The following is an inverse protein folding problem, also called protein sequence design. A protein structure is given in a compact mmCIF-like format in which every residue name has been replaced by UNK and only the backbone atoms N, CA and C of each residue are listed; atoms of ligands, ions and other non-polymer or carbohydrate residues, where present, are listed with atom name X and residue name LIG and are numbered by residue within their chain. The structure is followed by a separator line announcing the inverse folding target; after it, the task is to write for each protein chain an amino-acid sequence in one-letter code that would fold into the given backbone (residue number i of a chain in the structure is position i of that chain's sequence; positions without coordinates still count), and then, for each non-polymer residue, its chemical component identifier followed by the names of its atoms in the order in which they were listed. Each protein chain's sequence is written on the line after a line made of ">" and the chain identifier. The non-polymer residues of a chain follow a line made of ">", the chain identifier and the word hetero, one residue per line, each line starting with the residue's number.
data_IF_686816812253
#
_entry.id   IF_686816812253
#
_cell.length_a   1.000
_cell.length_b   1.000
_cell.length_c   1.000
_cell.angle_alpha   90.00
_cell.angle_beta   90.00
_cell.angle_gamma   90.00
#
_symmetry.space_group_name_H-M   'P 1'
#
loop_
_entity.id
_entity.type
_entity.pdbx_description
1 polymer ?
#
# COMPACT_ATOMS: atom_id res chain seq x y z
N UNK A 1 20.83 37.38 -48.03
CA UNK A 1 19.36 37.05 -48.21
C UNK A 1 19.54 36.92 -47.03
N UNK A 2 18.65 37.30 -45.51
CA UNK A 2 18.86 36.57 -44.22
C UNK A 2 17.29 35.27 -44.39
N UNK A 3 18.02 34.36 -44.15
CA UNK A 3 16.88 33.16 -43.71
C UNK A 3 16.59 32.79 -42.12
N UNK A 4 15.28 33.18 -42.23
CA UNK A 4 14.89 33.32 -40.36
C UNK A 4 14.15 31.69 -40.35
N UNK A 5 14.76 31.33 -39.36
CA UNK A 5 14.40 30.44 -38.74
C UNK A 5 13.16 30.31 -37.87
N UNK A 6 12.17 29.76 -38.31
CA UNK A 6 11.05 29.54 -37.49
C UNK A 6 10.91 28.43 -36.51
N UNK A 7 10.67 28.53 -35.27
CA UNK A 7 11.02 27.86 -33.98
C UNK A 7 9.33 27.32 -33.93
N UNK A 8 9.13 26.29 -34.37
CA UNK A 8 7.82 25.75 -33.59
C UNK A 8 7.90 25.40 -32.11
N UNK A 9 7.24 25.94 -31.39
CA UNK A 9 6.94 25.52 -29.90
C UNK A 9 5.98 24.56 -29.77
N UNK A 10 6.78 23.33 -29.61
CA UNK A 10 5.63 22.68 -28.91
C UNK A 10 4.70 23.10 -27.67
N UNK A 11 3.43 23.47 -27.78
CA UNK A 11 2.87 23.54 -26.77
C UNK A 11 2.07 22.28 -26.28
N UNK A 12 2.49 21.29 -25.07
CA UNK A 12 2.23 20.37 -24.19
C UNK A 12 1.36 20.78 -23.54
N UNK A 13 -0.16 20.98 -23.77
CA UNK A 13 -1.76 21.09 -23.34
C UNK A 13 -1.42 19.89 -22.06
N UNK A 14 -0.82 19.58 -21.43
CA UNK A 14 -1.00 18.84 -19.94
C UNK A 14 -2.75 19.24 -19.12
N UNK A 15 -3.35 19.02 -19.67
CA UNK A 15 -4.57 18.45 -19.34
C UNK A 15 -4.86 17.75 -17.95
N UNK A 16 -5.02 18.88 -16.86
CA UNK A 16 -4.73 18.19 -15.86
C UNK A 16 -6.27 18.79 -15.31
N UNK A 17 -7.06 17.50 -15.10
CA UNK A 17 -8.67 17.40 -14.77
C UNK A 17 -8.52 17.49 -13.22
N UNK A 18 -8.49 18.61 -13.00
CA UNK A 18 -8.95 19.61 -11.85
C UNK A 18 -10.18 18.67 -11.51
N UNK A 19 -10.00 17.27 -10.52
CA UNK A 19 -11.00 17.19 -9.69
C UNK A 19 -10.93 17.97 -8.81
N UNK A 20 -12.34 18.82 -9.18
CA UNK A 20 -12.15 20.19 -7.96
C UNK A 20 -13.11 19.61 -6.79
N UNK A 21 -12.29 18.34 -6.05
CA UNK A 21 -13.18 17.66 -4.99
C UNK A 21 -12.83 18.44 -4.04
N UNK A 22 -13.46 19.28 -3.31
CA UNK A 22 -13.69 20.63 -2.04
C UNK A 22 -12.45 19.84 -0.62
N UNK A 23 -11.84 20.73 -1.20
CA UNK A 23 -11.07 20.97 -0.08
C UNK A 23 -11.63 20.99 1.55
N UNK A 24 -12.56 20.70 1.54
CA UNK A 24 -13.15 20.01 3.03
C UNK A 24 -12.57 18.60 3.62
N UNK A 25 -11.63 17.95 2.63
CA UNK A 25 -10.61 17.20 3.22
C UNK A 25 -10.02 17.11 4.24
N UNK A 26 -9.49 18.18 4.50
CA UNK A 26 -8.29 18.74 5.21
C UNK A 26 -8.63 18.89 6.70
N UNK A 27 -10.21 18.68 7.18
CA UNK A 27 -10.49 18.78 8.25
C UNK A 27 -10.79 17.97 9.16
N UNK A 28 -10.95 16.59 8.45
CA UNK A 28 -11.87 15.72 9.06
C UNK A 28 -10.79 14.28 8.89
N UNK A 29 -9.62 14.17 8.12
CA UNK A 29 -8.55 13.43 7.91
C UNK A 29 -7.35 13.86 8.58
N UNK A 30 -7.41 13.61 10.53
CA UNK A 30 -6.35 14.22 10.96
C UNK A 30 -4.60 14.26 10.00
N UNK A 31 -3.57 15.60 10.18
CA UNK A 31 -2.62 15.61 9.47
C UNK A 31 -1.99 14.68 8.55
N UNK A 32 -2.31 13.62 8.14
CA UNK A 32 -1.76 12.91 7.37
C UNK A 32 -0.37 13.42 7.06
N UNK A 33 0.79 13.23 8.36
CA UNK A 33 2.08 13.50 8.19
C UNK A 33 2.95 12.32 7.38
N UNK A 34 2.35 12.52 5.91
CA UNK A 34 3.08 11.30 5.38
C UNK A 34 4.76 12.00 5.61
N UNK A 35 5.52 10.90 5.50
CA UNK A 35 6.90 11.00 5.10
C UNK A 35 7.60 11.46 4.11
N UNK A 36 8.58 12.42 3.83
CA UNK A 36 9.12 12.74 2.33
C UNK A 36 9.51 11.33 1.76
N UNK A 37 8.98 10.54 1.32
CA UNK A 37 9.12 9.63 0.68
C UNK A 37 8.51 9.10 -0.53
N UNK A 38 8.87 9.22 -1.59
CA UNK A 38 8.04 9.14 -2.80
C UNK A 38 8.11 7.73 -3.64
N UNK A 39 6.67 6.93 -3.58
CA UNK A 39 7.39 5.47 -3.77
C UNK A 39 7.60 5.63 -5.19
N UNK A 40 8.30 4.45 -5.63
CA UNK A 40 8.49 4.35 -7.21
C UNK A 40 8.09 3.24 -7.85
N UNK A 41 7.37 2.45 -6.86
CA UNK A 41 6.79 0.82 -7.15
C UNK A 41 5.41 0.72 -6.15
N UNK A 42 4.75 -0.28 -6.14
CA UNK A 42 3.79 -0.56 -5.41
C UNK A 42 4.33 -0.65 -4.25
N UNK A 43 3.28 0.31 -2.90
CA UNK A 43 3.90 0.45 -1.72
C UNK A 43 2.54 0.97 -1.10
N UNK A 44 2.74 0.74 0.19
CA UNK A 44 1.66 1.42 1.51
C UNK A 44 2.50 2.57 2.56
N UNK A 45 1.92 3.69 2.93
CA UNK A 45 3.08 4.30 4.07
C UNK A 45 1.72 4.06 4.50
N UNK A 46 1.96 4.67 6.22
CA UNK A 46 1.40 4.40 7.12
C UNK A 46 1.25 6.26 7.87
N UNK A 47 0.16 6.73 7.84
CA UNK A 47 0.26 8.02 8.66
C UNK A 47 0.48 7.90 9.76
N UNK A 48 1.37 9.29 11.08
CA UNK A 48 0.59 9.28 12.10
C UNK A 48 0.04 9.33 13.33
N UNK A 49 -1.60 9.20 12.21
CA UNK A 49 -2.41 9.34 12.30
C UNK A 49 -3.23 7.91 12.47
N UNK A 50 -2.66 7.24 11.45
CA UNK A 50 -3.28 5.40 11.39
C UNK A 50 -3.50 5.34 9.87
N UNK A 51 -3.95 6.42 9.50
CA UNK A 51 -4.57 6.42 7.96
C UNK A 51 -3.33 5.54 6.66
N UNK A 52 -3.69 4.56 5.93
CA UNK A 52 -3.19 4.34 5.12
C UNK A 52 -3.01 4.56 3.85
N UNK A 53 -1.98 4.67 2.78
CA UNK A 53 -1.92 5.09 1.49
C UNK A 53 -1.47 4.04 0.59
N UNK A 54 -2.22 3.72 -0.13
CA UNK A 54 -1.73 2.76 -1.02
C UNK A 54 -1.23 3.62 -2.32
N UNK A 55 -0.08 3.43 -3.01
CA UNK A 55 0.94 3.71 -4.11
C UNK A 55 0.68 2.71 -5.10
N UNK A 56 -0.30 2.27 -6.07
CA UNK A 56 -0.26 0.92 -7.16
C UNK A 56 0.41 1.43 -8.19
N UNK A 57 1.47 0.67 -8.82
CA UNK A 57 1.91 0.67 -10.13
C UNK A 57 1.88 -0.29 -10.95
N UNK A 58 1.01 0.02 -12.27
CA UNK A 58 1.28 -1.56 -13.05
C UNK A 58 1.12 -1.19 -14.35
N UNK A 59 1.21 -1.99 -14.97
CA UNK A 59 1.09 -2.13 -16.72
C UNK A 59 0.28 -2.60 -17.40
N UNK A 60 -0.66 -2.30 -18.42
CA UNK A 60 -1.56 -2.68 -18.95
C UNK A 60 -1.04 -2.84 -20.21
N UNK A 61 -1.02 -4.36 -20.06
CA UNK A 61 0.13 -5.08 -21.22
C UNK A 61 -0.43 -5.99 -22.39
N UNK A 62 -2.03 -5.63 -21.91
CA UNK A 62 -3.35 -6.81 -23.06
C UNK A 62 -3.96 -5.39 -23.28
N UNK A 63 -4.28 -6.00 -24.55
CA UNK A 63 -4.57 -5.01 -25.63
C UNK A 63 -6.32 -5.22 -25.36
N UNK A 64 -6.65 -5.86 -24.75
CA UNK A 64 -8.22 -5.67 -23.99
C UNK A 64 -8.50 -4.97 -22.71
N UNK A 65 -7.11 -4.80 -22.29
CA UNK A 65 -7.25 -3.58 -21.19
C UNK A 65 -7.64 -2.21 -21.13
N UNK A 66 -8.72 -1.85 -20.51
CA UNK A 66 -9.17 0.16 -20.70
C UNK A 66 -8.85 0.62 -19.64
N UNK A 67 -8.32 1.46 -19.64
CA UNK A 67 -7.62 2.63 -18.48
C UNK A 67 -9.08 3.28 -18.06
N UNK A 68 -9.78 3.40 -18.94
CA UNK A 68 -11.22 4.55 -18.37
C UNK A 68 -12.18 3.37 -17.91
N UNK A 69 -12.36 1.97 -18.01
CA UNK A 69 -13.31 1.02 -17.82
C UNK A 69 -12.32 0.70 -16.11
N UNK A 70 -10.82 0.68 -16.07
CA UNK A 70 -10.43 0.51 -14.82
C UNK A 70 -10.68 1.72 -13.90
N UNK A 71 -10.48 2.55 -14.02
CA UNK A 71 -11.35 4.33 -13.11
C UNK A 71 -12.53 3.84 -12.87
N UNK A 72 -13.74 3.47 -14.07
CA UNK A 72 -14.86 3.69 -13.48
C UNK A 72 -15.25 2.40 -12.63
N UNK A 73 -14.36 1.18 -12.54
CA UNK A 73 -14.33 0.12 -11.98
C UNK A 73 -14.12 0.35 -10.31
N UNK A 74 -12.85 1.02 -10.13
CA UNK A 74 -12.22 1.63 -9.04
C UNK A 74 -13.11 2.75 -8.04
N UNK A 75 -13.96 3.57 -9.15
CA UNK A 75 -14.72 4.75 -8.83
C UNK A 75 -16.25 3.93 -7.96
N UNK A 76 -16.55 3.07 -8.63
CA UNK A 76 -17.42 1.99 -8.41
C UNK A 76 -17.32 1.53 -7.14
N UNK A 77 -16.34 0.74 -6.87
CA UNK A 77 -15.69 -0.13 -5.85
C UNK A 77 -15.50 0.87 -4.80
N UNK A 78 -15.11 1.74 -4.32
CA UNK A 78 -14.79 3.03 -3.43
C UNK A 78 -15.99 3.38 -3.41
N UNK A 79 -17.24 3.74 -3.83
CA UNK A 79 -18.27 4.10 -3.39
C UNK A 79 -19.53 3.19 -2.61
N UNK A 80 -19.64 1.76 -3.54
CA UNK A 80 -19.69 0.86 -2.57
C UNK A 80 -19.58 0.55 -1.29
N UNK A 81 -18.15 0.42 -1.02
CA UNK A 81 -17.69 0.96 -0.03
C UNK A 81 -17.67 2.05 1.29
N UNK A 82 -17.52 2.63 0.86
CA UNK A 82 -17.98 3.73 1.22
C UNK A 82 -19.49 4.22 1.73
N UNK A 83 -20.12 3.57 0.98
CA UNK A 83 -22.16 3.33 1.22
C UNK A 83 -22.22 2.48 2.81
N UNK A 84 -21.12 1.95 2.80
CA UNK A 84 -21.47 0.82 3.55
C UNK A 84 -20.72 0.73 4.96
N UNK A 85 -19.47 1.43 5.03
CA UNK A 85 -18.50 2.12 5.93
C UNK A 85 -18.22 3.42 5.95
N UNK A 86 -19.14 3.97 5.66
CA UNK A 86 -19.15 5.51 5.98
C UNK A 86 -18.82 6.35 5.33
N UNK A 87 -19.15 7.82 5.05
CA UNK A 87 -18.69 8.80 3.86
C UNK A 87 -17.04 8.45 4.58
N UNK A 88 -16.12 8.86 2.98
CA UNK A 88 -14.68 8.95 3.05
C UNK A 88 -13.77 7.78 3.91
N UNK A 89 -14.48 6.67 4.04
CA UNK A 89 -13.40 5.81 4.62
C UNK A 89 -12.69 5.08 3.82
N UNK A 90 -12.60 5.21 1.88
CA UNK A 90 -11.44 5.28 0.79
C UNK A 90 -12.30 6.47 0.37
N UNK A 91 -10.47 7.39 -0.03
CA UNK A 91 -10.99 8.44 -1.07
C UNK A 91 -9.45 8.30 -2.12
N UNK A 92 -9.37 8.30 -3.65
CA UNK A 92 -8.87 8.14 -4.50
C UNK A 92 -8.17 9.71 -5.00
N UNK A 93 -6.94 10.10 -4.52
CA UNK A 93 -6.26 11.56 -4.28
C UNK A 93 -6.16 11.60 -5.90
N UNK A 94 -5.65 10.09 -6.68
CA UNK A 94 -4.83 10.37 -7.76
C UNK A 94 -5.21 8.89 -8.63
N UNK A 95 -5.22 9.41 -9.74
CA UNK A 95 -5.29 8.28 -10.87
C UNK A 95 -4.55 8.70 -12.38
N UNK A 96 -3.64 7.90 -12.82
CA UNK A 96 -2.94 8.51 -14.14
C UNK A 96 -3.06 6.99 -14.84
N UNK A 97 -3.16 6.81 -16.35
CA UNK A 97 -3.08 6.02 -17.08
C UNK A 97 -2.15 7.16 -18.68
N UNK A 98 -0.81 6.39 -18.56
CA UNK A 98 -0.29 6.97 -19.41
C UNK A 98 0.56 5.86 -20.54
N UNK A 99 0.91 5.81 -21.71
CA UNK A 99 1.43 4.85 -22.32
C UNK A 99 1.86 3.08 -21.71
N UNK A 100 0.32 2.98 -21.84
CA UNK A 100 -0.12 1.84 -21.25
C UNK A 100 0.75 1.40 -19.60
N UNK A 101 1.04 2.90 -18.82
CA UNK A 101 1.16 2.30 -17.31
C UNK A 101 0.55 3.19 -16.46
N UNK A 102 -0.09 2.62 -15.58
CA UNK A 102 -1.25 2.86 -14.13
C UNK A 102 -0.55 3.53 -13.08
N UNK A 103 -0.99 4.78 -12.60
CA UNK A 103 -0.55 4.76 -11.36
C UNK A 103 -1.41 5.26 -10.59
N UNK A 104 -2.34 4.47 -9.52
CA UNK A 104 -3.47 4.46 -8.85
C UNK A 104 -3.04 5.36 -7.43
N UNK A 105 -3.72 5.94 -6.97
CA UNK A 105 -3.41 6.42 -5.58
C UNK A 105 -5.06 6.51 -4.50
N UNK A 106 -4.90 5.06 -3.28
CA UNK A 106 -6.00 5.11 -2.97
C UNK A 106 -5.54 5.47 -1.01
N UNK A 107 -6.53 5.96 -0.32
CA UNK A 107 -6.08 6.54 0.87
C UNK A 107 -7.50 6.01 1.77
N UNK A 108 -6.91 5.39 2.73
CA UNK A 108 -8.21 4.47 3.83
C UNK A 108 -7.94 5.09 4.98
N UNK A 109 -9.05 5.40 5.51
CA UNK A 109 -9.14 6.08 7.02
C UNK A 109 -8.35 5.15 7.79
N UNK A 110 -8.18 3.98 8.02
CA UNK A 110 -8.01 3.50 9.03
C UNK A 110 -7.27 2.36 8.65
N UNK A 111 -5.90 1.19 9.17
CA UNK A 111 -5.74 -0.27 9.01
C UNK A 111 -6.94 -1.18 8.67
N UNK A 112 -8.39 -1.00 9.60
CA UNK A 112 -9.49 -1.78 8.99
C UNK A 112 -10.15 -1.32 7.94
N UNK A 113 -10.31 -0.03 7.11
CA UNK A 113 -10.70 0.06 5.98
C UNK A 113 -9.71 -0.36 5.00
N UNK A 114 -8.47 -0.75 5.41
CA UNK A 114 -7.11 -1.00 4.16
C UNK A 114 -7.57 -2.98 3.89
N UNK A 115 -7.78 -3.10 4.67
CA UNK A 115 -7.81 -4.87 5.59
C UNK A 115 -8.85 -5.47 4.42
N UNK A 116 -10.07 -4.46 5.12
CA UNK A 116 -11.37 -4.86 4.41
C UNK A 116 -11.58 -5.03 3.29
N UNK A 117 -11.53 -3.85 3.02
CA UNK A 117 -11.40 -3.43 1.20
C UNK A 117 -10.78 -4.44 0.48
N UNK A 118 -9.34 -4.43 0.49
CA UNK A 118 -8.66 -5.21 -0.19
C UNK A 118 -8.53 -7.09 0.12
N UNK A 119 -9.14 -7.14 1.38
CA UNK A 119 -9.35 -8.72 2.00
C UNK A 119 -8.05 -9.60 1.98
N UNK A 120 -7.15 -8.46 2.79
CA UNK A 120 -5.83 -9.01 3.13
C UNK A 120 -5.81 -8.85 4.75
N UNK A 121 -4.53 -9.93 5.22
CA UNK A 121 -4.12 -9.97 6.44
C UNK A 121 -3.16 -7.99 6.67
N UNK A 122 -3.65 -7.57 7.54
CA UNK A 122 -3.58 -6.24 7.91
C UNK A 122 -3.53 -5.84 9.16
N UNK A 123 -2.43 -4.91 10.13
CA UNK A 123 -3.08 -4.55 11.34
C UNK A 123 -1.67 -3.30 11.59
N UNK A 124 -2.03 -2.05 12.09
CA UNK A 124 -1.10 -0.93 12.70
C UNK A 124 -1.38 -0.10 13.65
N UNK A 125 -0.80 -0.37 14.61
CA UNK A 125 -1.53 0.82 15.92
C UNK A 125 -0.25 0.21 16.93
N UNK A 126 -0.62 0.72 18.29
CA UNK A 126 0.40 0.57 19.17
C UNK A 126 0.86 -0.96 19.85
N UNK A 127 1.81 -1.36 20.17
CA UNK A 127 2.23 -2.92 20.22
C UNK A 127 1.49 -3.92 21.10
N UNK A 128 0.28 -3.32 22.03
CA UNK A 128 -0.46 -4.29 22.79
C UNK A 128 -1.55 -4.13 21.87
N UNK A 129 -2.38 -3.67 21.43
CA UNK A 129 -3.49 -3.77 20.15
C UNK A 129 -3.25 -4.19 19.40
N UNK A 130 -2.48 -4.14 18.63
CA UNK A 130 -1.79 -5.30 17.60
C UNK A 130 -1.32 -7.11 18.11
N UNK A 131 -0.80 -7.39 19.26
CA UNK A 131 -0.75 -8.55 19.94
C UNK A 131 -1.85 -8.94 20.43
N UNK A 132 -2.98 -7.96 20.62
CA UNK A 132 -4.06 -8.30 20.82
C UNK A 132 -5.19 -8.52 19.93
N UNK A 133 -4.66 -8.53 18.54
CA UNK A 133 -5.44 -8.61 17.38
C UNK A 133 -5.82 -10.19 16.97
N UNK A 134 -4.97 -10.90 17.40
CA UNK A 134 -5.24 -12.58 17.07
C UNK A 134 -4.16 -12.90 16.81
N UNK A 135 -3.21 -11.84 15.45
CA UNK A 135 -2.16 -12.04 15.18
C UNK A 135 -1.39 -13.06 15.59
N UNK A 136 -0.60 -13.80 14.59
CA UNK A 136 0.41 -14.61 15.66
C UNK A 136 2.07 -14.22 14.88
N UNK A 137 2.80 -13.64 16.18
CA UNK A 137 4.01 -13.13 15.37
C UNK A 137 5.01 -14.28 15.51
N UNK A 138 6.13 -14.11 14.66
CA UNK A 138 7.28 -15.28 14.73
C UNK A 138 8.10 -15.42 15.54
N UNK A 139 8.74 -16.28 15.49
CA UNK A 139 9.60 -16.51 16.80
C UNK A 139 10.94 -15.85 17.10
N UNK A 140 11.29 -15.12 15.70
CA UNK A 140 12.36 -14.67 15.51
C UNK A 140 11.95 -12.67 15.01
N UNK A 141 13.04 -11.80 14.93
CA UNK A 141 12.91 -10.98 14.75
C UNK A 141 14.72 -10.60 14.28
N UNK A 142 15.02 -10.13 13.07
CA UNK A 142 16.26 -8.80 12.92
C UNK A 142 16.28 -7.95 13.74
N UNK A 143 17.05 -7.13 14.24
CA UNK A 143 17.06 -5.63 15.06
C UNK A 143 17.77 -4.47 14.10
N UNK A 144 16.79 -3.92 13.97
CA UNK A 144 17.48 -2.68 13.35
C UNK A 144 18.20 -1.17 14.13
N UNK A 145 19.20 -1.15 13.73
CA UNK A 145 20.14 0.11 13.94
C UNK A 145 20.52 1.19 12.88
N UNK A 146 19.33 2.29 13.19
CA UNK A 146 19.27 2.98 11.78
C UNK A 146 19.14 2.20 10.73
N UNK A 147 20.08 2.55 9.65
CA UNK A 147 19.58 1.69 8.09
C UNK A 147 20.12 0.33 7.95
N UNK A 148 20.80 -0.24 9.06
CA UNK A 148 21.19 -1.53 8.90
C UNK A 148 20.53 -2.35 10.00
N UNK A 149 20.14 -3.69 9.47
CA UNK A 149 19.60 -4.73 10.12
C UNK A 149 20.86 -5.64 10.88
N UNK A 150 21.06 -5.91 12.19
CA UNK A 150 21.88 -6.47 12.99
C UNK A 150 21.94 -8.58 11.85
N UNK A 151 23.31 -9.04 12.05
CA UNK A 151 23.03 -10.55 11.57
C UNK A 151 21.97 -11.30 12.36
N UNK A 152 22.39 -11.08 13.25
CA UNK A 152 22.12 -12.16 14.72
C UNK A 152 20.39 -11.83 15.28
N UNK A 153 19.10 -12.83 15.36
CA UNK A 153 18.01 -12.51 15.61
C UNK A 153 18.19 -12.13 16.82
N UNK A 154 17.08 -11.42 17.50
CA UNK A 154 16.03 -12.00 18.65
C UNK A 154 14.75 -12.61 19.00
N UNK A 155 14.66 -13.16 20.04
CA UNK A 155 13.80 -13.68 20.41
C UNK A 155 12.32 -12.70 20.04
N UNK A 156 11.33 -13.18 19.58
CA UNK A 156 9.75 -12.74 19.75
C UNK A 156 9.86 -12.15 21.31
N UNK A 157 10.11 -12.43 22.39
CA UNK A 157 9.62 -11.95 23.71
C UNK A 157 10.36 -10.56 24.09
N UNK A 158 11.76 -10.49 23.78
CA UNK A 158 12.39 -9.32 23.58
C UNK A 158 11.97 -8.33 22.20
N UNK A 159 11.74 -8.56 21.47
CA UNK A 159 10.95 -7.52 20.39
C UNK A 159 9.38 -7.42 20.91
N UNK A 160 8.42 -7.72 21.29
CA UNK A 160 7.79 -7.79 22.12
C UNK A 160 7.37 -7.06 23.07
N UNK A 161 7.98 -7.13 24.10
CA UNK A 161 8.03 -6.75 25.38
C UNK A 161 8.49 -5.30 25.56
N UNK A 162 8.56 -4.41 24.04
CA UNK A 162 8.80 -2.95 24.10
C UNK A 162 7.15 -2.29 23.91
N UNK A 163 6.58 -2.16 24.84
CA UNK A 163 5.10 -1.68 24.76
C UNK A 163 4.42 -0.36 24.14
N UNK A 164 5.80 0.51 24.21
CA UNK A 164 5.50 1.82 23.76
C UNK A 164 5.64 2.07 22.30
N UNK A 165 6.56 0.47 21.94
CA UNK A 165 6.32 0.89 20.10
C UNK A 165 5.52 0.46 19.81
N UNK A 166 5.04 0.26 18.04
CA UNK A 166 3.86 0.11 17.44
C UNK A 166 4.37 -1.42 16.47
N UNK A 167 3.29 -1.41 16.20
CA UNK A 167 3.46 -2.63 15.33
C UNK A 167 2.85 -2.49 13.65
N UNK A 168 3.33 -2.72 12.40
CA UNK A 168 2.92 -3.07 11.25
C UNK A 168 2.74 -4.24 10.63
N UNK A 169 1.72 -4.83 10.49
CA UNK A 169 2.01 -6.72 10.05
C UNK A 169 0.99 -6.06 8.75
N UNK A 170 1.67 -7.03 7.92
CA UNK A 170 0.84 -6.67 6.56
C UNK A 170 1.20 -8.15 5.88
N UNK A 171 0.62 -8.40 4.25
CA UNK A 171 1.35 -9.37 3.37
C UNK A 171 2.55 -8.69 2.93
N UNK A 172 3.64 -10.01 2.53
CA UNK A 172 4.81 -9.77 2.21
C UNK A 172 4.85 -9.66 0.59
N UNK A 173 4.50 -8.65 0.32
CA UNK A 173 4.53 -8.15 -1.12
C UNK A 173 4.34 -6.50 -1.27
N UNK A 174 4.33 -6.16 -0.72
CA UNK A 174 4.49 -4.75 -0.34
C UNK A 174 5.89 -3.57 -0.11
N UNK A 175 6.33 -2.39 -0.53
CA UNK A 175 7.10 -1.75 0.27
C UNK A 175 6.43 -0.80 1.21
N UNK A 176 6.39 -0.99 2.47
CA UNK A 176 5.83 -0.36 3.66
C UNK A 176 6.56 0.53 4.47
N UNK A 177 6.19 2.20 4.22
CA UNK A 177 6.82 2.97 5.53
C UNK A 177 5.71 3.34 6.58
N UNK A 178 6.66 2.87 7.47
CA UNK A 178 6.18 3.57 8.86
C UNK A 178 6.29 4.92 8.99
N UNK A 179 5.35 5.48 10.33
CA UNK A 179 5.42 6.78 10.44
C UNK A 179 6.67 7.05 11.68
N UNK A 180 7.24 6.00 11.80
CA UNK A 180 8.29 6.27 12.82
C UNK A 180 9.67 5.11 12.52
N UNK A 181 11.14 5.11 13.34
CA UNK A 181 11.94 4.78 13.46
C UNK A 181 11.73 3.19 13.57
N UNK A 182 11.87 2.43 12.59
CA UNK A 182 12.06 0.84 12.84
C UNK A 182 13.33 -0.11 13.28
N UNK A 183 12.81 -0.51 14.52
CA UNK A 183 13.47 -1.10 15.78
C UNK A 183 13.28 -2.95 15.51
N UNK A 184 12.23 -3.28 14.67
CA UNK A 184 12.48 -4.64 14.46
C UNK A 184 12.00 -5.10 13.14
N UNK A 185 12.41 -6.31 12.43
CA UNK A 185 11.99 -6.63 11.31
C UNK A 185 11.65 -8.41 11.46
N UNK A 186 10.83 -8.63 10.89
CA UNK A 186 10.61 -10.32 10.12
C UNK A 186 11.81 -10.66 9.61
N UNK A 187 12.25 -11.38 9.72
CA UNK A 187 13.08 -11.97 8.65
C UNK A 187 13.18 -12.14 7.53
N UNK A 188 11.72 -12.58 6.91
CA UNK A 188 11.48 -12.38 5.32
C UNK A 188 11.26 -10.59 4.81
N UNK A 189 12.05 -9.89 5.43
CA UNK A 189 11.96 -8.28 5.07
C UNK A 189 13.49 -7.66 5.28
N UNK A 190 13.77 -7.04 4.67
CA UNK A 190 14.85 -6.26 4.76
C UNK A 190 14.55 -4.37 4.96
N UNK A 191 15.67 -3.61 5.24
CA UNK A 191 15.50 -2.12 5.31
C UNK A 191 15.69 -2.01 3.65
N UNK A 192 14.75 -0.50 3.37
CA UNK A 192 15.24 0.02 2.69
C UNK A 192 16.22 1.84 2.71
N UNK A 193 15.52 1.61 4.41
CA UNK A 193 15.94 2.67 4.96
C UNK A 193 15.16 2.84 6.40
N UNK A 194 15.71 3.77 7.56
CA UNK A 194 14.84 3.68 8.79
C UNK A 194 14.07 3.31 8.79
N UNK A 195 13.13 4.12 7.87
CA UNK A 195 11.71 4.12 7.87
C UNK A 195 10.66 3.67 6.56
N UNK A 196 11.56 2.59 6.73
CA UNK A 196 10.99 1.92 4.69
C UNK A 196 11.57 0.16 4.97
N UNK A 197 10.53 -0.62 5.27
CA UNK A 197 10.61 -1.91 4.56
C UNK A 197 10.00 -2.95 3.69
N UNK A 198 10.72 -3.55 3.16
CA UNK A 198 10.31 -4.59 1.80
C UNK A 198 10.60 -5.72 2.19
N UNK A 199 9.30 -6.58 1.22
CA UNK A 199 10.11 -7.88 1.28
C UNK A 199 11.28 -8.40 0.85
N UNK A 200 11.88 -9.12 1.53
CA UNK A 200 13.35 -9.98 0.89
C UNK A 200 13.02 -10.15 -0.27
N UNK A 201 13.48 -10.58 -1.87
CA UNK A 201 13.16 -10.90 -3.39
C UNK A 201 13.40 -12.11 -2.81
N UNK A 202 12.43 -13.43 -3.03
CA UNK A 202 12.97 -14.97 -2.83
C UNK A 202 13.47 -15.25 -4.09
N UNK A 203 14.90 -15.76 -4.32
CA UNK A 203 14.90 -16.22 -5.63
C UNK A 203 13.52 -17.24 -6.31
N UNK A 204 13.04 -16.51 -7.37
CA UNK A 204 12.42 -18.00 -7.70
C UNK A 204 13.21 -19.02 -8.41
N UNK A 205 12.64 -19.82 -7.35
CA UNK A 205 12.45 -21.64 -7.89
C UNK A 205 11.18 -21.64 -9.10
N UNK A 206 11.79 -21.57 -10.32
CA UNK A 206 10.92 -21.46 -11.35
C UNK A 206 9.31 -22.23 -11.22
N UNK A 207 8.60 -20.72 -10.61
CA UNK A 207 7.00 -20.82 -10.93
C UNK A 207 6.23 -20.03 -11.30
N UNK A 208 5.54 -19.60 -12.56
CA UNK A 208 5.63 -18.61 -12.86
C UNK A 208 4.84 -17.83 -11.61
N UNK A 209 5.15 -16.44 -11.32
CA UNK A 209 4.46 -15.42 -10.59
C UNK A 209 3.88 -14.67 -11.68
N UNK A 210 2.34 -15.41 -12.26
CA UNK A 210 1.34 -13.61 -12.83
C UNK A 210 1.03 -13.27 -11.52
N UNK A 211 2.32 -11.64 -11.40
CA UNK A 211 1.93 -10.64 -10.75
C UNK A 211 0.73 -9.58 -11.88
N UNK A 212 -0.69 -10.54 -11.65
CA UNK A 212 -1.83 -9.50 -12.35
C UNK A 212 -2.60 -8.83 -11.13
N UNK A 213 -2.91 -7.08 -12.01
CA UNK A 213 -3.53 -6.89 -10.96
C UNK A 213 -4.35 -7.49 -9.94
N UNK A 214 -4.57 -7.54 -8.74
CA UNK A 214 -5.79 -8.19 -7.95
C UNK A 214 -6.82 -7.10 -7.79
N UNK A 215 -7.41 -6.99 -8.71
CA UNK A 215 -9.18 -6.47 -8.49
C UNK A 215 -9.38 -7.47 -6.99
N UNK A 216 -10.02 -6.08 -6.01
CA UNK A 216 -10.50 -6.42 -4.95
C UNK A 216 -11.97 -7.71 -5.25
N UNK A 217 -11.91 -9.07 -4.61
CA UNK A 217 -12.57 -10.05 -4.69
C UNK A 217 -14.20 -9.76 -4.74
N UNK A 218 -15.06 -8.65 -4.42
CA UNK A 218 -16.25 -8.08 -4.47
C UNK A 218 -16.39 -7.53 -5.88
N UNK A 219 -15.25 -7.35 -6.83
CA UNK A 219 -15.54 -7.23 -8.04
C UNK A 219 -16.48 -7.85 -8.82
N UNK A 220 -17.94 -7.51 -8.93
CA UNK A 220 -18.88 -8.42 -9.57
C UNK A 220 -18.46 -8.61 -10.66
N UNK A 221 -18.23 -9.76 -11.41
CA UNK A 221 -17.92 -10.06 -12.91
C UNK A 221 -19.35 -10.39 -13.63
N UNK A 222 -19.94 -9.56 -14.19
CA UNK A 222 -21.05 -10.01 -15.16
C UNK A 222 -20.25 -10.56 -16.11
N UNK A 223 -19.99 -11.80 -16.13
CA UNK A 223 -19.57 -12.38 -17.23
C UNK A 223 -20.09 -13.90 -17.37
N UNK A 224 -21.05 -14.33 -18.77
CA UNK A 224 -21.79 -15.50 -19.08
C UNK A 224 -21.40 -16.47 -18.44
N UNK A 225 -22.41 -16.81 -17.76
CA UNK A 225 -22.84 -18.67 -17.23
C UNK A 225 -21.87 -19.21 -17.87
N UNK A 226 -20.97 -20.18 -17.69
CA UNK A 226 -20.51 -21.44 -18.13
C UNK A 226 -19.77 -22.15 -16.72
N UNK A 227 -21.32 -23.05 -16.73
CA UNK A 227 -20.88 -24.07 -15.13
C UNK A 227 -19.45 -25.35 -15.67
N UNK A 228 -18.71 -24.59 -15.40
CA UNK A 228 -17.73 -26.14 -15.05
C UNK A 228 -17.10 -25.58 -13.71
N UNK A 229 -17.69 -27.16 -12.73
CA UNK A 229 -16.72 -26.78 -11.66
C UNK A 229 -15.18 -27.12 -11.51
N UNK A 230 -14.46 -25.82 -11.31
CA UNK A 230 -13.35 -25.80 -11.40
C UNK A 230 -13.12 -25.50 -9.44
N UNK A 231 -11.82 -26.53 -9.13
CA UNK A 231 -11.66 -26.98 -8.03
C UNK A 231 -11.26 -25.25 -7.03
N UNK A 232 -11.72 -25.08 -6.09
CA UNK A 232 -11.76 -23.90 -5.46
C UNK A 232 -9.89 -23.60 -5.70
N UNK A 233 -9.06 -22.61 -5.98
CA UNK A 233 -7.86 -22.74 -5.84
C UNK A 233 -7.38 -22.52 -3.92
N UNK A 234 -6.64 -23.38 -3.75
CA UNK A 234 -6.07 -23.45 -2.82
C UNK A 234 -5.71 -22.39 -2.34
N UNK A 235 -6.17 -21.93 -1.35
CA UNK A 235 -5.76 -20.41 -0.41
C UNK A 235 -4.18 -20.45 -0.22
N UNK A 236 -3.37 -20.07 -1.12
CA UNK A 236 -1.77 -19.25 -0.88
C UNK A 236 -2.37 -18.67 0.72
N UNK A 237 -1.27 -19.51 1.32
CA UNK A 237 -1.08 -19.13 2.64
C UNK A 237 -0.20 -17.64 2.66
N UNK A 238 -0.80 -16.86 2.86
CA UNK A 238 -0.36 -15.38 2.65
C UNK A 238 1.09 -14.95 3.96
N UNK A 239 2.31 -14.80 3.03
CA UNK A 239 3.33 -14.57 3.74
C UNK A 239 3.41 -13.22 4.63
N UNK A 240 3.02 -12.90 5.96
CA UNK A 240 3.14 -11.65 6.60
C UNK A 240 4.40 -11.39 6.68
N UNK A 241 4.41 -9.41 6.74
CA UNK A 241 5.90 -9.10 7.23
C UNK A 241 5.18 -8.52 8.34
N UNK A 242 6.44 -8.06 9.09
CA UNK A 242 6.27 -7.72 10.52
C UNK A 242 7.09 -6.39 10.74
N UNK A 243 7.18 -5.68 10.99
CA UNK A 243 7.77 -4.29 11.42
C UNK A 243 7.55 -3.47 12.60
N UNK A 244 8.48 -3.76 13.55
CA UNK A 244 8.03 -3.05 15.29
C UNK A 244 8.44 -1.66 14.66
N UNK A 245 8.18 -0.47 15.35
CA UNK A 245 8.69 0.67 14.73
C UNK A 245 8.47 1.90 16.43
N UNK A 246 9.52 2.38 16.46
CA UNK A 246 9.48 3.83 17.49
C UNK A 246 8.83 5.07 16.77
N UNK A 247 7.32 5.14 17.24
CA UNK A 247 6.70 6.22 16.17
C UNK A 247 7.65 7.99 16.81
N UNK A 248 8.27 8.50 15.89
CA UNK A 248 8.64 9.80 15.76
C UNK A 248 8.53 10.73 16.71
N UNK A 249 8.67 11.79 17.45
CA UNK A 249 8.24 12.35 18.42
C UNK A 249 7.12 13.71 17.58
N UNK A 250 6.44 14.00 18.09
CA UNK A 250 5.08 14.99 17.03
C UNK A 250 6.32 16.16 16.98
N UNK A 251 6.79 16.57 15.82
CA UNK A 251 7.42 18.10 16.15
C UNK A 251 6.23 18.94 16.46
N UNK A 252 6.58 19.76 17.52
CA UNK A 252 5.64 20.60 18.49
C UNK A 252 5.54 21.70 17.52
N UNK A 253 4.79 22.02 16.56
CA UNK A 253 4.82 23.55 15.66
C UNK A 253 4.38 24.75 16.58
#
# INVERSE_FOLDING_TARGET
>A
MKAKGLMAGALVLGVTLAVTGCSVLDQVVGRDDWKDWTPTQTSLQISAGGSVKESIFDTLDQNYYNADELQDLVARSVKSYNAEHGDHAISVPAYSAENGKIALTLVYRTPEDYASYNQVSFADGPMLDVQMSGITFPDTFLKANGSNLTDQGVSSDEALSHKEYSAAVTVADHVVQVPGQIRYLSENAELVNSHVAQPKQQEETDAASETGLVLPSNAVYYGTESETEEAEPAAKTQQLMYIIYEKDAEQST
#
